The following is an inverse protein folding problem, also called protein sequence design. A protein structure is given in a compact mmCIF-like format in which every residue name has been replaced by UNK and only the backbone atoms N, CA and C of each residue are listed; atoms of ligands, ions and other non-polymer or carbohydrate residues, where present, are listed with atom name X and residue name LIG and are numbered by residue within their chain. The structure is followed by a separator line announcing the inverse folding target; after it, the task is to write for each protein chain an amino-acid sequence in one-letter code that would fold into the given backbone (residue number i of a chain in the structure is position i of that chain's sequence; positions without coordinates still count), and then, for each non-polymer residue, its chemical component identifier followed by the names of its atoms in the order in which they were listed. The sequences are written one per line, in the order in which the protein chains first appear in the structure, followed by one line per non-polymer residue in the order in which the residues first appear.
data_IF_348001428303
#
_entry.id   IF_348001428303
#
_cell.length_a   1.000
_cell.length_b   1.000
_cell.length_c   1.000
_cell.angle_alpha   90.00
_cell.angle_beta   90.00
_cell.angle_gamma   90.00
#
_symmetry.space_group_name_H-M   'P 1'
#
loop_
_entity.id
_entity.type
_entity.pdbx_description
1 polymer ?
#
# COMPACT_ATOMS: atom_id res chain seq x y z
N UNK A 1 9.85 25.34 8.53
CA UNK A 1 8.37 25.73 9.07
C UNK A 1 7.90 24.34 8.90
N UNK A 2 6.78 24.04 9.92
CA UNK A 2 5.45 23.54 9.64
C UNK A 2 4.28 24.41 9.69
N UNK A 3 3.64 23.40 8.48
CA UNK A 3 2.24 24.19 8.16
C UNK A 3 0.76 23.01 8.59
N UNK A 4 0.47 23.33 9.29
CA UNK A 4 -1.27 22.27 9.04
C UNK A 4 -2.17 23.07 9.09
N UNK A 5 -3.42 22.21 8.28
CA UNK A 5 -4.40 22.90 7.98
C UNK A 5 -5.50 21.97 8.47
N UNK A 6 -6.26 22.46 9.58
CA UNK A 6 -7.29 21.40 10.68
C UNK A 6 -8.46 22.36 10.59
N UNK A 7 -9.20 22.15 9.56
CA UNK A 7 -10.44 23.23 9.99
C UNK A 7 -10.78 23.01 11.10
N UNK A 8 -11.75 23.83 11.70
CA UNK A 8 -12.54 24.33 13.31
C UNK A 8 -11.68 23.33 14.23
N UNK A 9 -10.68 23.74 14.13
CA UNK A 9 -9.16 23.80 15.27
C UNK A 9 -9.24 25.00 15.75
N UNK A 10 -9.17 24.89 17.49
CA UNK A 10 -8.96 26.78 17.54
C UNK A 10 -7.56 26.99 18.15
N UNK A 11 -6.89 25.24 18.98
CA UNK A 11 -5.46 25.64 18.90
C UNK A 11 -4.69 24.19 17.88
N UNK A 12 -3.17 25.17 18.28
CA UNK A 12 -2.58 23.50 17.29
C UNK A 12 -0.97 23.56 17.66
N UNK A 13 -0.36 22.18 18.46
CA UNK A 13 0.66 22.23 19.05
C UNK A 13 1.24 21.07 18.04
N UNK A 14 3.14 21.55 17.69
CA UNK A 14 3.52 20.36 17.61
C UNK A 14 4.46 19.88 18.93
N UNK A 15 4.46 18.38 19.14
CA UNK A 15 5.26 18.00 20.26
C UNK A 15 6.17 17.06 19.61
N UNK A 16 7.19 16.71 20.16
CA UNK A 16 8.28 15.25 20.20
C UNK A 16 7.32 14.58 20.49
N UNK A 17 7.37 13.21 19.59
CA UNK A 17 6.87 11.77 19.87
C UNK A 17 7.17 11.45 21.06
N UNK A 18 8.03 11.47 22.10
CA UNK A 18 8.00 11.53 23.35
C UNK A 18 7.06 12.46 24.08
N UNK A 19 6.58 13.39 23.96
CA UNK A 19 5.74 14.43 24.45
C UNK A 19 6.51 15.42 25.18
N UNK A 20 7.82 15.41 25.36
CA UNK A 20 8.83 15.92 25.88
C UNK A 20 9.07 17.38 25.89
N UNK A 21 8.67 17.69 24.55
CA UNK A 21 8.80 19.07 24.24
C UNK A 21 7.55 19.79 23.35
N UNK A 22 6.72 20.78 23.80
CA UNK A 22 5.68 21.08 23.55
C UNK A 22 5.77 22.59 22.74
N UNK A 23 5.12 22.42 21.81
CA UNK A 23 5.60 24.09 21.17
C UNK A 23 4.02 24.77 20.58
N UNK A 24 3.27 25.65 20.59
CA UNK A 24 2.50 26.22 20.06
C UNK A 24 2.78 26.65 18.70
N UNK A 25 1.47 26.80 17.97
CA UNK A 25 2.02 27.06 16.83
C UNK A 25 0.75 28.31 16.49
N UNK A 26 1.26 29.32 15.84
CA UNK A 26 0.72 30.54 15.62
C UNK A 26 -0.89 29.86 14.60
N UNK A 27 -1.91 30.51 14.84
CA UNK A 27 -2.78 30.19 14.44
C UNK A 27 -2.89 31.40 12.63
N UNK A 28 -2.82 31.17 11.79
CA UNK A 28 -2.55 32.00 10.47
C UNK A 28 -4.20 32.21 10.12
N UNK A 29 -5.49 31.53 10.06
CA UNK A 29 -6.57 32.19 9.82
C UNK A 29 -7.39 31.11 10.99
N UNK A 30 -8.69 31.85 10.57
CA UNK A 30 -9.40 31.43 11.67
C UNK A 30 -10.53 30.20 11.08
N UNK A 31 -9.94 29.92 9.79
CA UNK A 31 -10.34 28.32 9.45
C UNK A 31 -9.48 27.67 9.82
N UNK A 32 -8.34 27.53 10.61
CA UNK A 32 -7.72 26.36 11.32
C UNK A 32 -6.52 26.57 10.37
N UNK A 33 -5.59 27.14 9.92
CA UNK A 33 -4.62 27.35 9.32
C UNK A 33 -3.59 27.78 10.04
N UNK A 34 -2.60 27.04 10.97
CA UNK A 34 -1.63 27.19 11.94
C UNK A 34 -0.33 27.04 11.28
N UNK A 35 0.42 27.31 11.90
CA UNK A 35 1.87 27.38 11.33
C UNK A 35 3.13 27.59 12.34
N UNK A 36 4.27 27.22 12.43
CA UNK A 36 5.24 27.50 13.11
C UNK A 36 6.85 27.37 13.18
N UNK A 37 7.20 28.58 13.18
CA UNK A 37 8.89 28.39 12.62
C UNK A 37 9.95 27.38 13.73
N UNK A 38 10.57 27.03 13.54
CA UNK A 38 11.52 26.32 14.60
C UNK A 38 13.14 27.11 14.29
N UNK A 39 14.42 27.70 15.38
CA UNK A 39 15.58 27.62 14.78
C UNK A 39 16.12 26.09 14.89
N UNK A 40 17.45 26.01 13.39
CA UNK A 40 18.12 24.89 13.13
C UNK A 40 18.51 24.16 14.11
N UNK A 41 18.76 24.89 15.27
CA UNK A 41 19.20 24.29 16.40
C UNK A 41 17.88 23.41 17.37
N UNK A 42 16.94 23.90 17.36
CA UNK A 42 15.41 23.38 17.79
C UNK A 42 14.67 22.67 17.61
N UNK A 43 15.10 22.13 16.00
CA UNK A 43 14.38 21.21 15.23
C UNK A 43 15.22 19.71 15.26
N UNK A 44 14.49 19.43 16.09
CA UNK A 44 15.00 17.68 16.48
C UNK A 44 15.33 16.20 15.27
N UNK A 45 14.84 17.33 13.98
CA UNK A 45 14.16 16.42 12.95
C UNK A 45 12.78 16.23 12.74
N UNK A 46 12.71 15.28 11.75
CA UNK A 46 11.10 14.78 11.15
C UNK A 46 10.32 14.13 12.60
N UNK A 47 10.77 13.78 13.41
CA UNK A 47 10.09 13.34 14.62
C UNK A 47 9.27 14.02 15.54
N UNK A 48 7.64 14.37 14.68
CA UNK A 48 6.95 14.53 15.56
C UNK A 48 5.77 14.67 15.85
N UNK A 49 4.35 15.04 16.77
CA UNK A 49 3.25 14.89 16.46
C UNK A 49 2.54 16.16 16.12
N UNK A 50 1.66 16.63 16.10
CA UNK A 50 0.66 17.51 15.74
C UNK A 50 -0.47 17.58 16.77
N UNK A 51 -1.13 18.38 17.69
CA UNK A 51 -1.65 18.31 18.60
C UNK A 51 -2.85 19.18 17.98
N UNK A 52 -4.15 18.94 18.14
CA UNK A 52 -5.16 20.04 18.00
C UNK A 52 -6.17 20.01 18.86
N UNK A 53 -6.49 20.89 19.17
CA UNK A 53 -7.66 21.08 20.40
C UNK A 53 -8.84 21.90 19.30
N UNK A 54 -10.24 21.59 19.73
CA UNK A 54 -11.22 21.75 18.85
C UNK A 54 -12.44 23.00 20.16
N UNK A 55 -13.55 23.70 19.41
CA UNK A 55 -14.31 24.15 20.52
C UNK A 55 -14.56 22.71 21.32
N UNK A 56 -14.90 21.96 21.35
CA UNK A 56 -15.75 20.84 21.81
C UNK A 56 -15.14 20.05 23.09
N UNK A 57 -13.87 20.90 23.38
CA UNK A 57 -12.49 20.23 23.74
C UNK A 57 -12.00 18.89 23.31
N UNK A 58 -12.23 18.38 22.13
CA UNK A 58 -11.87 17.14 21.99
C UNK A 58 -10.07 17.51 21.17
N UNK A 59 -9.28 16.55 21.96
CA UNK A 59 -7.89 17.15 21.18
C UNK A 59 -7.58 15.88 20.73
N UNK A 60 -6.96 15.79 19.68
CA UNK A 60 -6.33 14.83 18.42
C UNK A 60 -4.97 14.78 18.59
N UNK A 61 -4.16 14.02 19.10
CA UNK A 61 -2.94 13.83 18.94
C UNK A 61 -2.44 12.78 18.08
N UNK A 62 -1.82 13.21 16.99
CA UNK A 62 -1.64 12.47 15.95
C UNK A 62 0.10 12.65 15.32
N UNK A 63 0.54 11.43 14.92
CA UNK A 63 2.19 11.61 13.91
C UNK A 63 1.81 12.07 12.35
N UNK A 64 2.52 13.58 12.38
CA UNK A 64 2.53 13.84 10.95
C UNK A 64 2.71 13.05 9.42
N UNK A 65 1.95 12.42 8.71
CA UNK A 65 2.51 11.77 7.78
C UNK A 65 3.72 12.37 6.87
N UNK A 66 3.96 13.58 6.77
CA UNK A 66 5.22 14.22 6.50
C UNK A 66 6.35 14.45 7.38
N UNK A 67 6.33 13.93 9.04
CA UNK A 67 7.16 13.67 9.82
C UNK A 67 8.46 12.86 9.34
N UNK A 68 7.63 11.96 7.92
CA UNK A 68 8.94 10.63 8.59
C UNK A 68 9.63 10.45 7.08
N UNK A 69 10.52 10.35 7.24
CA UNK A 69 11.92 10.22 5.87
C UNK A 69 11.44 9.05 4.96
N UNK A 70 11.81 9.56 3.60
CA UNK A 70 11.67 8.85 2.29
C UNK A 70 12.27 6.99 2.91
N UNK A 71 11.66 6.34 1.98
CA UNK A 71 12.26 4.39 2.30
C UNK A 71 12.72 3.84 0.77
N UNK A 72 11.77 5.06 -0.04
CA UNK A 72 13.19 4.38 -1.18
C UNK A 72 14.78 5.57 -1.98
N UNK A 73 15.32 4.95 -1.58
CA UNK A 73 16.55 5.64 -1.57
C UNK A 73 16.96 5.97 -3.43
N UNK A 74 17.90 7.11 -3.21
CA UNK A 74 18.46 7.80 -4.62
C UNK A 74 19.04 6.16 -5.29
N UNK A 75 19.62 5.13 -4.52
CA UNK A 75 19.97 4.24 -4.94
C UNK A 75 18.52 3.26 -5.52
N UNK A 76 17.74 2.89 -4.96
CA UNK A 76 16.58 2.36 -5.47
C UNK A 76 16.33 3.28 -6.78
N UNK A 77 16.20 4.75 -6.78
CA UNK A 77 15.40 5.03 -7.87
C UNK A 77 16.36 5.04 -8.61
N UNK A 78 17.90 5.04 -9.07
CA UNK A 78 18.59 4.51 -10.04
C UNK A 78 18.61 3.13 -10.46
N UNK A 79 18.27 2.26 -10.00
CA UNK A 79 18.36 0.98 -10.36
C UNK A 79 16.99 0.66 -11.20
N UNK A 80 16.11 1.57 -10.59
CA UNK A 80 14.40 1.43 -10.74
C UNK A 80 14.25 2.14 -12.38
N UNK A 81 15.06 3.22 -12.79
CA UNK A 81 15.22 3.62 -14.20
C UNK A 81 15.87 2.95 -14.94
N UNK A 82 16.93 2.23 -14.60
CA UNK A 82 18.01 1.64 -15.28
C UNK A 82 17.52 -0.06 -15.31
N UNK A 83 16.22 -0.73 -15.09
CA UNK A 83 14.93 -1.54 -15.52
C UNK A 83 15.62 -2.70 -14.27
N UNK A 84 16.49 -2.13 -13.72
CA UNK A 84 16.99 -3.35 -12.87
C UNK A 84 16.95 -3.90 -11.28
N UNK A 85 16.20 -2.59 -10.89
CA UNK A 85 15.18 -3.34 -9.36
C UNK A 85 14.52 -4.17 -9.62
N UNK A 86 14.74 -5.71 -9.35
CA UNK A 86 14.13 -6.70 -9.38
C UNK A 86 13.13 -7.28 -8.18
N UNK A 87 13.06 -6.11 -6.63
CA UNK A 87 12.59 -6.18 -5.90
C UNK A 87 11.81 -4.58 -5.84
N UNK A 88 11.52 -4.36 -6.33
CA UNK A 88 10.27 -2.95 -6.33
C UNK A 88 9.32 -2.99 -5.65
N UNK A 89 9.22 -4.67 -5.98
CA UNK A 89 7.46 -4.57 -5.40
C UNK A 89 7.43 -4.69 -4.10
N UNK A 90 8.55 -5.00 -2.99
CA UNK A 90 8.91 -4.62 -1.69
C UNK A 90 8.71 -2.83 -1.57
N UNK A 91 9.04 -2.27 -2.17
CA UNK A 91 9.11 -1.25 -2.08
C UNK A 91 7.71 -0.01 -2.63
N UNK A 92 7.10 -0.41 -3.84
CA UNK A 92 6.05 0.06 -4.70
C UNK A 92 5.15 -0.73 -4.28
N UNK A 93 3.68 -0.04 -3.51
CA UNK A 93 2.72 -0.76 -3.33
C UNK A 93 1.77 0.05 -2.18
N UNK A 94 1.45 -0.88 -1.00
CA UNK A 94 0.81 -0.46 0.27
C UNK A 94 1.24 -1.24 1.21
N UNK A 95 2.37 -1.30 1.66
CA UNK A 95 3.10 -1.97 2.57
C UNK A 95 2.74 -1.59 4.38
N UNK A 96 1.38 -2.21 5.29
CA UNK A 96 1.71 -1.80 6.69
C UNK A 96 3.01 -2.11 7.20
N UNK A 97 3.54 -1.09 8.27
CA UNK A 97 4.61 -1.15 9.04
C UNK A 97 4.43 -0.11 9.86
N UNK A 98 5.33 -0.28 10.86
CA UNK A 98 6.05 0.34 11.90
C UNK A 98 6.83 1.05 11.88
N UNK A 99 6.91 2.02 11.73
CA UNK A 99 7.97 3.42 11.27
C UNK A 99 8.39 4.07 12.62
N UNK A 100 9.61 4.39 13.40
CA UNK A 100 9.95 5.15 14.41
C UNK A 100 8.84 4.91 15.79
N UNK A 101 8.02 3.42 15.89
CA UNK A 101 6.98 2.99 16.59
C UNK A 101 5.87 3.45 16.62
N UNK A 102 5.54 4.13 15.07
CA UNK A 102 3.90 4.56 14.74
C UNK A 102 4.06 3.54 13.78
N UNK A 103 2.83 2.59 14.23
CA UNK A 103 2.12 1.91 13.23
C UNK A 103 1.29 2.81 12.04
N UNK A 104 1.27 2.07 10.72
CA UNK A 104 0.55 2.67 9.70
C UNK A 104 0.91 1.83 8.32
N UNK A 105 0.28 2.59 7.31
CA UNK A 105 0.82 1.92 5.97
C UNK A 105 1.80 2.99 5.50
N UNK A 106 2.62 2.34 4.63
CA UNK A 106 3.71 2.76 3.68
C UNK A 106 3.14 2.90 2.01
N UNK A 107 3.02 3.92 1.47
CA UNK A 107 2.17 3.78 0.07
C UNK A 107 3.39 4.12 -0.70
N UNK A 108 3.66 3.92 -2.10
CA UNK A 108 4.13 4.27 -2.90
C UNK A 108 4.07 3.79 -4.54
N UNK A 109 3.90 4.69 -5.44
CA UNK A 109 3.53 4.02 -6.81
C UNK A 109 4.39 5.41 -8.14
N UNK A 110 4.68 4.43 -9.13
CA UNK A 110 5.37 5.19 -10.07
C UNK A 110 3.90 5.69 -10.40
N UNK A 111 4.22 7.14 -11.10
CA UNK A 111 3.05 7.71 -11.83
C UNK A 111 4.34 8.83 -12.53
N UNK A 112 4.84 8.85 -13.63
CA UNK A 112 5.60 9.69 -14.48
C UNK A 112 4.91 11.07 -14.64
N UNK A 113 3.98 10.46 -14.96
CA UNK A 113 2.99 12.01 -16.41
C UNK A 113 1.93 12.43 -15.25
N UNK A 114 2.06 12.32 -13.60
CA UNK A 114 1.06 13.05 -12.65
C UNK A 114 1.77 14.02 -12.29
N UNK A 115 1.21 15.25 -11.76
CA UNK A 115 1.56 16.45 -11.09
C UNK A 115 1.39 16.08 -9.80
N UNK A 116 0.22 15.64 -9.34
CA UNK A 116 0.09 15.49 -8.03
C UNK A 116 -0.32 13.93 -7.87
N UNK A 117 0.23 13.43 -6.68
CA UNK A 117 -0.70 12.08 -6.23
C UNK A 117 -0.92 12.29 -4.88
N UNK A 118 -2.38 12.18 -4.66
CA UNK A 118 -2.38 12.03 -3.42
C UNK A 118 -3.37 10.30 -2.88
N UNK A 119 -3.06 10.02 -1.82
CA UNK A 119 -3.42 8.36 -1.13
C UNK A 119 -4.97 8.93 -0.50
N UNK A 120 -5.69 8.43 -1.26
CA UNK A 120 -7.68 8.32 -0.88
C UNK A 120 -7.92 7.18 -0.58
N UNK A 121 -8.62 6.57 0.71
CA UNK A 121 -9.21 6.34 1.14
C UNK A 121 -10.27 5.88 2.43
N UNK A 122 -10.77 5.18 2.95
CA UNK A 122 -11.65 4.86 4.34
C UNK A 122 -11.05 5.72 6.01
N UNK A 123 -9.39 5.95 4.90
CA UNK A 123 -8.79 6.64 6.35
C UNK A 123 -8.86 8.06 6.08
N UNK A 124 -9.19 9.14 5.06
CA UNK A 124 -9.30 10.35 4.69
C UNK A 124 -10.66 10.74 4.42
N UNK A 125 -11.95 9.75 4.10
CA UNK A 125 -13.20 10.12 3.73
C UNK A 125 -12.73 10.22 2.11
N UNK A 126 -11.72 9.53 1.43
CA UNK A 126 -11.83 9.75 -0.10
C UNK A 126 -11.26 11.12 -0.63
N UNK A 127 -10.89 12.09 0.07
CA UNK A 127 -10.64 13.03 -0.13
C UNK A 127 -9.18 13.53 -0.50
N UNK A 128 -8.75 13.49 -1.65
CA UNK A 128 -7.24 13.83 -2.16
C UNK A 128 -7.01 15.24 -1.85
N UNK A 129 -7.26 16.02 -1.22
CA UNK A 129 -7.01 17.31 -0.77
C UNK A 129 -5.61 17.10 0.48
N UNK A 130 -6.34 15.87 0.86
CA UNK A 130 -5.25 15.64 2.74
C UNK A 130 -4.15 15.15 2.51
N UNK A 131 -4.04 13.77 1.77
CA UNK A 131 -2.94 13.11 1.74
C UNK A 131 -1.86 13.52 0.51
N UNK A 132 -1.27 14.33 -0.15
CA UNK A 132 -0.92 14.24 -1.07
C UNK A 132 0.63 13.67 -1.18
N UNK A 133 0.87 13.07 -1.47
CA UNK A 133 2.39 12.42 -1.93
C UNK A 133 3.75 12.63 -2.10
N UNK A 134 4.98 13.02 -1.86
CA UNK A 134 6.09 13.21 -1.61
C UNK A 134 6.33 13.01 -3.21
N UNK A 135 6.86 13.53 -3.86
CA UNK A 135 7.30 13.40 -5.35
C UNK A 135 9.27 12.99 -4.81
N UNK A 136 9.47 12.14 -5.55
CA UNK A 136 10.89 11.67 -5.59
C UNK A 136 11.68 12.06 -6.66
N UNK A 137 11.79 13.51 -7.09
CA UNK A 137 12.77 14.20 -7.88
C UNK A 137 12.22 13.99 -9.49
N UNK A 138 12.52 13.21 -10.36
CA UNK A 138 12.58 13.07 -11.41
C UNK A 138 12.28 11.87 -11.92
N UNK A 139 11.93 11.02 -11.04
CA UNK A 139 11.62 9.39 -10.65
C UNK A 139 10.40 9.04 -11.27
N UNK A 140 9.74 9.92 -11.52
CA UNK A 140 7.92 9.68 -11.45
C UNK A 140 7.76 8.69 -10.42
N UNK A 141 8.18 8.87 -8.81
CA UNK A 141 7.69 8.11 -7.80
C UNK A 141 7.40 8.81 -7.30
N UNK A 142 6.27 8.24 -6.51
CA UNK A 142 5.70 9.30 -5.14
C UNK A 142 5.30 8.38 -3.99
N UNK A 143 5.79 8.74 -2.99
CA UNK A 143 5.53 8.12 -1.79
C UNK A 143 5.16 9.17 -0.53
N UNK A 144 4.06 8.12 0.61
CA UNK A 144 3.70 8.62 1.58
C UNK A 144 3.63 7.53 2.96
N UNK A 145 3.89 8.03 3.97
CA UNK A 145 3.77 6.94 5.35
C UNK A 145 2.51 7.49 5.92
N UNK A 146 1.32 6.67 6.02
CA UNK A 146 0.54 6.94 6.85
C UNK A 146 0.24 6.67 8.14
N UNK A 147 0.61 7.13 9.49
CA UNK A 147 0.11 7.03 10.65
C UNK A 147 -1.22 6.14 10.64
N UNK A 148 -1.75 5.62 11.36
CA UNK A 148 -3.07 4.53 11.34
C UNK A 148 -3.82 3.82 10.39
N UNK A 149 -3.14 4.35 9.18
CA UNK A 149 -3.73 3.17 8.14
C UNK A 149 -3.45 1.98 8.49
N UNK A 150 -4.59 1.30 8.46
CA UNK A 150 -4.42 -0.35 9.32
C UNK A 150 -5.13 -1.08 7.97
N UNK A 151 -4.43 -2.88 8.28
CA UNK A 151 -4.72 -3.89 7.09
C UNK A 151 -6.23 -3.57 7.00
N UNK A 152 -6.87 -3.82 6.06
CA UNK A 152 -8.78 -4.38 5.67
C UNK A 152 -8.93 -2.87 4.84
N UNK A 153 -8.38 -1.14 4.73
CA UNK A 153 -8.71 -0.48 4.75
C UNK A 153 -8.59 -0.54 3.15
N UNK A 154 -9.41 0.25 2.56
CA UNK A 154 -9.49 0.07 1.00
C UNK A 154 -8.89 1.58 0.61
N UNK A 155 -8.26 1.61 -0.50
CA UNK A 155 -8.09 2.97 -0.79
C UNK A 155 -7.72 3.36 -2.48
N UNK A 156 -7.35 4.41 -3.34
CA UNK A 156 -6.93 4.15 -4.40
C UNK A 156 -5.95 5.23 -4.54
N UNK A 157 -5.30 6.06 -5.69
CA UNK A 157 -4.15 7.03 -6.04
C UNK A 157 -4.53 7.69 -6.92
N UNK A 158 -5.36 9.37 -6.54
CA UNK A 158 -5.83 10.23 -7.36
C UNK A 158 -4.62 10.79 -7.75
N UNK A 159 -4.41 10.53 -9.02
CA UNK A 159 -3.85 11.21 -10.11
C UNK A 159 -4.13 12.99 -10.46
N UNK A 160 -3.32 13.35 -10.46
CA UNK A 160 -4.09 14.98 -10.91
C UNK A 160 -2.51 15.05 -12.04
N UNK A 161 -3.33 15.06 -13.69
CA UNK A 161 -2.31 14.84 -15.06
C UNK A 161 -2.09 16.52 -15.39
N UNK A 162 -1.13 16.61 -16.27
CA UNK A 162 -1.31 18.03 -17.20
C UNK A 162 -2.69 18.45 -17.70
N UNK A 163 -3.30 19.46 -17.31
CA UNK A 163 -4.10 20.06 -17.74
C UNK A 163 -5.60 19.75 -17.00
N UNK A 164 -5.04 19.65 -15.98
CA UNK A 164 -5.91 19.70 -14.57
C UNK A 164 -6.75 18.71 -14.50
N UNK A 165 -6.92 17.50 -15.20
CA UNK A 165 -7.83 16.28 -14.99
C UNK A 165 -7.45 15.54 -13.48
N UNK A 166 -8.08 14.70 -12.89
CA UNK A 166 -8.08 13.70 -12.21
C UNK A 166 -8.72 12.30 -12.39
N UNK A 167 -7.73 11.62 -11.86
CA UNK A 167 -8.26 10.31 -12.34
C UNK A 167 -7.76 9.39 -10.88
N UNK A 168 -9.04 8.42 -10.41
CA UNK A 168 -8.73 7.10 -9.82
C UNK A 168 -8.25 5.85 -10.32
N UNK A 169 -7.10 5.62 -9.37
CA UNK A 169 -6.19 4.42 -9.92
C UNK A 169 -6.20 3.47 -9.03
N UNK A 170 -6.07 2.28 -8.96
CA UNK A 170 -5.68 1.06 -7.96
C UNK A 170 -4.78 1.10 -8.14
N UNK A 171 -4.26 0.35 -7.18
CA UNK A 171 -2.44 0.14 -6.86
C UNK A 171 -2.39 -0.83 -7.61
N UNK A 172 -0.97 -0.53 -8.94
CA UNK A 172 -0.35 -1.96 -9.73
C UNK A 172 -0.08 -2.84 -9.17
N UNK A 173 0.37 -2.22 -7.60
CA UNK A 173 1.81 -3.49 -6.81
C UNK A 173 0.43 -3.91 -5.47
N UNK A 174 -1.11 -3.50 -6.30
CA UNK A 174 -1.78 -4.33 -5.14
C UNK A 174 -1.92 -5.72 -4.67
N UNK A 175 -2.13 -5.83 -3.25
CA UNK A 175 -1.73 -7.69 -3.22
C UNK A 175 -3.07 -7.89 -2.69
N UNK A 176 -4.23 -6.89 -2.63
CA UNK A 176 -5.57 -6.84 -2.99
C UNK A 176 -6.59 -6.36 -3.35
N UNK A 177 -7.64 -6.59 -3.52
CA UNK A 177 -8.72 -5.45 -4.48
C UNK A 177 -10.24 -5.49 -3.87
N UNK A 178 -11.37 -4.87 -3.85
CA UNK A 178 -12.46 -5.10 -3.29
C UNK A 178 -13.14 -5.66 -4.38
N UNK A 179 -14.11 -6.80 -3.82
CA UNK A 179 -14.95 -7.28 -4.79
C UNK A 179 -15.65 -6.18 -5.09
N UNK A 180 -15.94 -6.84 -6.65
CA UNK A 180 -16.96 -6.44 -8.00
C UNK A 180 -18.21 -5.46 -7.06
N UNK A 181 -18.63 -4.60 -7.28
CA UNK A 181 -18.55 -3.89 -8.18
C UNK A 181 -17.20 -3.18 -8.01
N UNK A 182 -16.87 -2.90 -7.19
CA UNK A 182 -16.50 -2.26 -6.71
C UNK A 182 -14.23 -2.20 -7.37
N UNK A 183 -13.90 -1.33 -7.61
CA UNK A 183 -12.19 -1.61 -7.74
C UNK A 183 -11.02 -0.86 -7.24
N UNK A 184 -11.20 -0.36 -6.17
CA UNK A 184 -10.10 -0.33 -5.25
C UNK A 184 -9.11 -0.95 -4.49
N UNK A 185 -8.18 -1.03 -4.49
CA UNK A 185 -7.17 -2.00 -3.62
C UNK A 185 -7.40 -2.21 -1.72
N UNK A 186 -7.14 -3.15 -1.70
CA UNK A 186 -7.18 -3.21 -0.30
C UNK A 186 -5.82 -3.15 0.50
N UNK A 187 -5.63 -2.76 1.74
CA UNK A 187 -4.45 -2.93 2.48
C UNK A 187 -3.85 -3.96 2.61
N UNK A 188 -3.30 -5.07 2.53
CA UNK A 188 -2.83 -6.41 3.02
C UNK A 188 -1.61 -6.62 3.02
N UNK A 189 -1.35 -7.17 4.49
CA UNK A 189 -0.27 -7.26 4.79
C UNK A 189 0.07 -9.37 4.37
N UNK A 190 0.74 -9.48 3.18
CA UNK A 190 0.83 -10.90 2.96
C UNK A 190 2.18 -11.82 3.27
N UNK A 191 3.02 -10.41 4.29
CA UNK A 191 4.46 -11.61 4.74
C UNK A 191 3.86 -12.21 5.88
N UNK A 192 2.44 -12.77 6.45
CA UNK A 192 2.27 -13.66 7.97
C UNK A 192 2.28 -15.09 7.44
N UNK A 193 2.74 -15.55 6.08
CA UNK A 193 2.08 -16.83 5.47
C UNK A 193 3.69 -18.06 5.95
N UNK A 194 3.49 -18.61 6.91
CA UNK A 194 4.67 -19.36 6.47
C UNK A 194 4.66 -20.56 5.78
N UNK A 195 5.62 -20.54 5.24
CA UNK A 195 6.15 -21.37 4.34
C UNK A 195 6.16 -22.82 4.83
N UNK A 196 5.78 -24.32 4.59
CA UNK A 196 5.96 -25.78 5.00
C UNK A 196 6.54 -27.03 3.97
N UNK A 197 7.67 -26.10 3.29
CA UNK A 197 7.70 -26.80 1.70
C UNK A 197 9.02 -26.99 1.49
N UNK A 198 9.97 -27.10 2.87
CA UNK A 198 11.40 -27.26 2.89
C UNK A 198 11.77 -28.73 2.38
N UNK A 199 10.74 -29.84 2.51
CA UNK A 199 10.84 -31.06 1.79
C UNK A 199 10.92 -31.28 0.41
N UNK A 200 9.80 -30.25 -0.04
CA UNK A 200 9.54 -29.59 -1.94
C UNK A 200 10.82 -29.61 -2.42
N UNK A 201 11.32 -28.22 -1.28
CA UNK A 201 12.76 -27.37 -2.11
C UNK A 201 13.84 -28.48 -1.99
N UNK A 202 14.15 -28.84 -1.12
CA UNK A 202 15.24 -30.72 -0.82
C UNK A 202 14.84 -30.93 -2.45
N UNK A 203 13.80 -31.58 -2.42
CA UNK A 203 13.37 -32.40 -3.30
C UNK A 203 13.51 -31.99 -5.21
N UNK A 204 12.94 -30.84 -5.47
CA UNK A 204 13.26 -29.93 -6.61
C UNK A 204 13.91 -30.47 -7.44
N UNK A 205 15.44 -30.45 -7.22
CA UNK A 205 17.04 -30.29 -7.97
C UNK A 205 16.94 -31.69 -8.64
N UNK A 206 16.39 -32.63 -7.73
CA UNK A 206 16.46 -34.30 -8.21
C UNK A 206 15.45 -34.21 -9.33
N UNK A 207 14.38 -33.33 -9.45
CA UNK A 207 13.25 -33.67 -10.37
C UNK A 207 13.68 -32.25 -11.42
N UNK A 208 14.30 -31.13 -11.47
CA UNK A 208 14.50 -30.53 -12.27
C UNK A 208 15.79 -30.54 -13.22
N UNK A 209 16.26 -31.66 -13.13
CA UNK A 209 17.62 -31.81 -13.64
C UNK A 209 17.51 -31.93 -15.40
N UNK A 210 16.19 -31.81 -16.06
CA UNK A 210 16.42 -31.41 -17.53
C UNK A 210 16.06 -33.36 -18.14
N UNK A 211 16.47 -34.34 -17.18
CA UNK A 211 16.31 -35.84 -17.45
C UNK A 211 14.78 -35.96 -17.05
N UNK A 212 14.18 -35.59 -16.55
CA UNK A 212 13.21 -36.13 -15.80
C UNK A 212 11.68 -36.06 -17.17
N UNK A 213 10.68 -36.58 -16.25
CA UNK A 213 9.34 -36.67 -17.85
C UNK A 213 8.61 -35.27 -17.09
N UNK A 214 8.19 -34.60 -18.23
CA UNK A 214 7.40 -33.54 -17.61
C UNK A 214 5.66 -33.67 -18.83
N UNK A 215 4.85 -33.37 -17.72
CA UNK A 215 3.67 -33.17 -17.57
C UNK A 215 2.92 -32.50 -17.45
N UNK A 216 2.10 -31.44 -17.83
CA UNK A 216 1.85 -30.26 -17.41
C UNK A 216 0.42 -30.05 -17.53
N UNK A 217 -0.23 -29.27 -16.41
CA UNK A 217 -1.66 -29.17 -16.65
C UNK A 217 -2.27 -28.20 -16.32
N UNK A 218 -2.33 -27.31 -17.47
CA UNK A 218 -2.66 -26.23 -17.53
C UNK A 218 -4.23 -25.58 -17.14
N UNK A 219 -4.67 -25.16 -16.31
CA UNK A 219 -5.82 -24.77 -15.70
C UNK A 219 -6.26 -23.56 -15.68
N UNK A 220 -7.62 -22.94 -15.74
CA UNK A 220 -8.35 -21.94 -15.42
C UNK A 220 -9.18 -22.01 -14.01
N UNK A 221 -8.49 -22.15 -12.61
CA UNK A 221 -8.94 -22.12 -11.19
C UNK A 221 -10.71 -21.45 -11.51
N UNK A 222 -11.33 -20.93 -11.62
CA UNK A 222 -12.70 -19.90 -11.78
C UNK A 222 -13.51 -21.23 -12.75
N UNK A 223 -13.12 -21.94 -13.21
CA UNK A 223 -13.92 -22.94 -14.08
C UNK A 223 -13.43 -24.38 -13.77
N UNK A 224 -12.86 -24.56 -12.60
CA UNK A 224 -12.35 -26.18 -12.03
C UNK A 224 -12.96 -26.51 -11.25
N UNK A 225 -14.11 -26.04 -10.92
CA UNK A 225 -15.24 -26.43 -9.38
C UNK A 225 -15.88 -25.09 -9.76
N UNK A 226 -16.91 -26.10 -10.25
CA UNK A 226 -18.60 -25.24 -10.25
C UNK A 226 -18.44 -24.85 -8.81
N UNK A 227 -18.69 -23.50 -8.54
CA UNK A 227 -19.62 -22.79 -7.37
C UNK A 227 -20.80 -23.53 -6.34
N UNK A 228 -20.94 -23.84 -5.39
CA UNK A 228 -22.45 -24.21 -4.47
C UNK A 228 -23.47 -23.21 -4.76
N UNK A 229 -24.95 -23.75 -4.60
CA UNK A 229 -25.97 -23.25 -4.68
C UNK A 229 -25.65 -21.95 -3.20
N UNK A 230 -25.99 -20.36 -3.82
CA UNK A 230 -25.94 -19.66 -3.00
C UNK A 230 -24.17 -19.25 -3.36
N UNK A 231 -23.25 -19.69 -4.11
CA UNK A 231 -21.86 -18.71 -4.13
C UNK A 231 -21.88 -18.56 -5.35
N UNK A 232 -20.99 -17.41 -5.89
CA UNK A 232 -20.43 -16.73 -6.72
C UNK A 232 -19.44 -17.69 -7.39
N UNK A 233 -18.33 -18.02 -6.46
CA UNK A 233 -17.33 -18.79 -6.61
C UNK A 233 -16.21 -19.26 -5.49
N UNK A 234 -15.75 -20.38 -5.91
CA UNK A 234 -14.93 -21.48 -5.10
C UNK A 234 -13.55 -20.27 -4.78
N UNK A 235 -13.42 -20.36 -3.54
CA UNK A 235 -12.00 -19.65 -3.02
C UNK A 235 -10.68 -20.54 -3.24
N UNK A 236 -9.62 -20.11 -2.79
CA UNK A 236 -7.80 -20.70 -3.48
C UNK A 236 -8.31 -21.81 -2.30
N UNK A 237 -8.61 -21.76 -0.76
CA UNK A 237 -8.36 -22.58 -0.20
C UNK A 237 -9.18 -23.79 0.14
N UNK A 238 -10.97 -23.69 -0.78
CA UNK A 238 -11.32 -24.15 -1.00
C UNK A 238 -11.29 -25.25 -2.39
N UNK A 239 -10.30 -24.89 -3.30
CA UNK A 239 -10.09 -25.34 -4.39
C UNK A 239 -9.00 -26.31 -4.49
N UNK A 240 -7.93 -25.56 -3.87
CA UNK A 240 -6.18 -26.48 -3.74
C UNK A 240 -6.47 -27.43 -3.14
N UNK A 241 -7.54 -28.26 -2.55
CA UNK A 241 -7.05 -29.58 -1.95
C UNK A 241 -7.56 -30.22 -3.26
N UNK A 242 -8.77 -30.10 -3.91
CA UNK A 242 -9.20 -31.02 -5.11
C UNK A 242 -8.62 -30.97 -6.12
N UNK A 243 -7.87 -30.06 -6.45
CA UNK A 243 -6.91 -29.78 -7.58
C UNK A 243 -5.39 -30.51 -7.22
N UNK A 244 -5.42 -30.56 -6.11
CA UNK A 244 -3.80 -31.32 -5.80
C UNK A 244 -4.72 -33.22 -5.73
N UNK A 245 -5.66 -33.58 -5.20
CA UNK A 245 -6.07 -34.59 -5.35
C UNK A 245 -6.10 -35.10 -6.68
N UNK A 246 -6.23 -34.07 -7.79
CA UNK A 246 -6.83 -34.49 -9.35
C UNK A 246 -5.43 -34.75 -10.09
N UNK A 247 -4.75 -33.87 -9.63
CA UNK A 247 -3.32 -33.85 -10.54
C UNK A 247 -2.51 -34.80 -9.87
N UNK A 248 -2.69 -35.27 -9.03
CA UNK A 248 -1.78 -36.57 -8.05
C UNK A 248 -2.00 -37.58 -8.60
N UNK A 249 -3.50 -37.54 -8.92
CA UNK A 249 -3.98 -39.07 -9.10
C UNK A 249 -3.97 -39.32 -10.64
N UNK A 250 -3.90 -38.31 -11.50
CA UNK A 250 -3.75 -37.77 -13.51
C UNK A 250 -1.93 -38.43 -13.36
N UNK A 251 -0.95 -38.02 -12.26
CA UNK A 251 0.22 -37.89 -12.77
C UNK A 251 0.91 -36.96 -13.34
N UNK A 252 0.49 -36.33 -12.97
CA UNK A 252 1.30 -34.78 -13.56
C UNK A 252 2.27 -34.13 -13.05
N UNK A 253 3.33 -33.51 -13.29
CA UNK A 253 4.25 -33.33 -12.63
C UNK A 253 4.20 -31.81 -12.36
N UNK A 254 3.55 -31.03 -13.16
CA UNK A 254 3.41 -29.44 -13.36
C UNK A 254 1.97 -28.90 -13.10
N UNK A 255 1.83 -27.73 -12.44
CA UNK A 255 0.07 -27.51 -12.87
C UNK A 255 0.68 -25.82 -13.70
N UNK A 256 -0.07 -25.33 -14.57
CA UNK A 256 -0.34 -23.95 -15.21
C UNK A 256 -1.02 -23.19 -14.98
N UNK A 257 -1.18 -22.56 -13.95
CA UNK A 257 -1.92 -21.81 -13.24
C UNK A 257 -2.25 -20.53 -14.51
N UNK A 258 -3.88 -20.39 -15.19
CA UNK A 258 -3.80 -19.12 -15.51
C UNK A 258 -3.99 -18.25 -14.28
N UNK A 259 -4.21 -16.75 -14.43
CA UNK A 259 -3.77 -15.66 -13.47
C UNK A 259 -4.87 -16.10 -12.93
N UNK A 260 -3.84 -15.80 -11.30
CA UNK A 260 -4.50 -16.32 -10.14
C UNK A 260 -4.34 -14.96 -8.95
N UNK A 261 -3.54 -13.74 -10.00
CA UNK A 261 -3.28 -12.95 -8.47
C UNK A 261 -4.03 -12.29 -8.38
N UNK A 262 -4.55 -11.15 -7.35
CA UNK A 262 -5.69 -10.20 -7.40
C UNK A 262 -5.80 -9.52 -8.13
N UNK A 263 -7.06 -8.76 -8.75
CA UNK A 263 -7.59 -8.07 -9.75
C UNK A 263 -8.72 -7.15 -9.77
N UNK A 264 -8.67 -6.00 -9.58
CA UNK A 264 -10.23 -5.74 -9.53
C UNK A 264 -11.01 -5.65 -10.55
N UNK A 265 -11.09 -6.03 -11.70
CA UNK A 265 -12.11 -6.59 -12.61
C UNK A 265 -12.00 -7.84 -13.58
N UNK A 266 -13.19 -8.22 -13.21
CA UNK A 266 -13.63 -9.71 -12.82
C UNK A 266 -13.36 -10.15 -14.18
N UNK A 267 -13.82 -9.38 -15.03
CA UNK A 267 -13.66 -9.70 -16.71
C UNK A 267 -12.86 -10.30 -17.65
N UNK A 268 -11.68 -9.89 -17.01
CA UNK A 268 -10.23 -9.48 -17.40
C UNK A 268 -9.18 -10.96 -17.27
N UNK A 269 -10.19 -11.67 -16.35
CA UNK A 269 -9.76 -12.80 -15.75
C UNK A 269 -8.11 -12.79 -15.01
N UNK A 270 -8.11 -11.71 -14.58
CA UNK A 270 -6.60 -11.39 -14.28
C UNK A 270 -5.50 -11.33 -15.17
N UNK A 271 -5.65 -10.85 -16.02
CA UNK A 271 -4.44 -10.40 -17.31
C UNK A 271 -5.23 -8.99 -17.31
#
# INVERSE_FOLDING_TARGET
IIVVDKPGAIRGEVTSRTGKKIHTMEQMTNEGLFAIYFDKKEYDGNKYNVVTTYEDGTIINSADPYSFESLITNFDTYLFAEGRHYNIYEKLGAHPMTIDGVRGTYFAVWAPHARRVSVVGDFNEWDGRIHQMRRLGDSGIFELFMPGAEGGGSFTYELKIKGGLTYLKADPYGNAAQKRPETASVIADIRNYQWEDDEFLKSREKYQCGNAPVSVYEMYLGSFVTPGEGQDYVNYREIAPKVIEYVKKMGYTHVELLPVMEYPFDGSWGY
#
